data_IF_805441672528
#
_entry.id   IF_805441672528
#
_cell.length_a   1.000
_cell.length_b   1.000
_cell.length_c   1.000
_cell.angle_alpha   90.00
_cell.angle_beta   90.00
_cell.angle_gamma   90.00
#
_symmetry.space_group_name_H-M   'P 1'
#
loop_
_entity.id
_entity.type
_entity.pdbx_description
1 polymer ?
#
# COMPACT_ATOMS: atom_id res chain seq x y z
N UNK A 1 -5.51 7.23 14.91
CA UNK A 1 -4.27 6.58 15.15
C UNK A 1 -2.79 7.18 14.99
N UNK A 2 -2.74 8.46 14.88
CA UNK A 2 -1.19 9.37 15.09
C UNK A 2 -0.93 9.33 16.56
N UNK A 3 -1.78 9.05 17.66
CA UNK A 3 -1.17 8.55 18.52
C UNK A 3 -0.80 7.03 18.94
N UNK A 4 -1.03 6.09 18.42
CA UNK A 4 -0.83 4.86 18.36
C UNK A 4 0.33 4.56 17.44
N UNK A 5 0.48 4.94 16.58
CA UNK A 5 2.14 5.63 16.03
C UNK A 5 3.27 6.47 16.70
N UNK A 6 3.11 7.30 17.55
CA UNK A 6 3.89 8.18 17.98
C UNK A 6 4.04 6.68 19.35
N UNK A 7 3.11 6.01 20.21
CA UNK A 7 3.29 5.38 21.13
C UNK A 7 4.27 4.03 20.86
N UNK A 8 3.99 3.98 19.25
CA UNK A 8 4.58 2.65 18.78
C UNK A 8 6.31 3.05 18.66
N UNK A 9 6.27 4.26 18.16
CA UNK A 9 7.73 4.77 18.05
C UNK A 9 8.53 4.94 19.14
N UNK A 10 8.11 5.01 20.27
CA UNK A 10 8.11 5.52 21.61
C UNK A 10 8.52 4.10 22.34
N UNK A 11 7.94 3.92 22.15
CA UNK A 11 8.07 2.20 23.04
C UNK A 11 9.04 1.06 21.67
N UNK A 12 9.07 1.61 20.39
CA UNK A 12 10.62 0.77 19.97
C UNK A 12 11.66 1.48 20.09
N UNK A 13 11.92 2.75 20.74
CA UNK A 13 13.07 3.61 20.99
C UNK A 13 13.39 3.18 22.44
N UNK A 14 12.53 2.82 23.13
CA UNK A 14 12.61 2.39 25.05
C UNK A 14 13.10 1.22 24.94
N UNK A 15 12.57 -0.01 24.50
CA UNK A 15 12.20 -1.56 24.28
C UNK A 15 12.08 -2.24 23.39
N UNK A 16 12.98 -2.19 22.25
CA UNK A 16 13.43 -2.53 20.72
C UNK A 16 12.79 -4.02 20.87
N UNK A 17 12.62 -4.80 21.98
CA UNK A 17 12.56 -6.15 22.19
C UNK A 17 11.02 -6.62 22.89
N UNK A 18 10.49 -5.15 22.69
CA UNK A 18 8.89 -5.49 23.46
C UNK A 18 8.26 -6.60 22.98
N UNK A 19 7.22 -7.60 23.62
CA UNK A 19 6.55 -8.20 22.78
C UNK A 19 5.13 -7.55 22.01
N UNK A 20 4.76 -6.49 22.49
CA UNK A 20 3.78 -5.58 22.33
C UNK A 20 4.27 -4.77 20.20
N UNK A 21 5.76 -4.73 19.69
CA UNK A 21 6.16 -4.95 19.32
C UNK A 21 6.49 -5.61 18.42
N UNK A 22 6.65 -6.90 18.52
CA UNK A 22 6.40 -7.92 17.93
C UNK A 22 4.94 -9.09 17.49
N UNK A 23 4.51 -8.40 18.58
CA UNK A 23 3.06 -9.19 18.40
C UNK A 23 1.64 -7.68 17.61
N UNK A 24 2.46 -7.56 16.51
CA UNK A 24 1.45 -6.62 15.58
C UNK A 24 0.18 -7.39 15.32
N UNK A 25 -0.41 -7.98 15.42
CA UNK A 25 -2.15 -7.72 15.21
C UNK A 25 -2.77 -9.03 16.40
N UNK A 26 -3.96 -8.57 16.70
CA UNK A 26 -4.73 -8.79 17.97
C UNK A 26 -5.04 -10.51 17.45
N UNK A 27 -4.63 -11.11 18.24
CA UNK A 27 -5.10 -12.58 18.03
C UNK A 27 -6.48 -13.22 17.99
N UNK A 28 -6.99 -12.50 16.91
CA UNK A 28 -8.95 -12.81 16.49
C UNK A 28 -8.75 -14.32 15.72
N UNK A 29 -9.06 -15.08 17.15
CA UNK A 29 -10.06 -16.11 16.29
C UNK A 29 -9.80 -16.95 15.21
N UNK A 30 -9.98 -18.34 14.60
CA UNK A 30 -10.27 -19.23 13.95
C UNK A 30 -10.42 -18.85 11.99
N UNK A 31 -10.34 -17.61 11.75
CA UNK A 31 -10.47 -17.05 10.23
C UNK A 31 -9.18 -16.79 9.55
N UNK A 32 -8.12 -17.04 10.45
CA UNK A 32 -6.88 -16.81 9.61
C UNK A 32 -6.03 -17.53 8.71
N UNK A 33 -5.71 -17.17 7.63
CA UNK A 33 -5.37 -18.38 7.13
C UNK A 33 -3.63 -17.87 6.38
N UNK A 34 -2.93 -19.17 6.45
CA UNK A 34 -1.97 -18.46 5.91
C UNK A 34 -1.54 -18.20 4.22
N UNK A 35 -1.63 -16.99 3.59
CA UNK A 35 -1.60 -15.98 2.72
C UNK A 35 -0.53 -17.00 1.80
N UNK A 36 -0.63 -17.12 0.28
CA UNK A 36 0.28 -17.40 -0.57
C UNK A 36 1.50 -16.95 -0.64
N UNK A 37 1.86 -15.70 -0.11
CA UNK A 37 2.68 -14.72 -0.52
C UNK A 37 2.92 -13.66 0.82
N UNK A 38 4.29 -13.38 1.39
CA UNK A 38 4.26 -12.40 2.35
C UNK A 38 4.07 -11.26 1.95
N UNK A 39 3.19 -10.51 2.64
CA UNK A 39 2.93 -9.01 2.60
C UNK A 39 4.01 -8.06 3.60
N UNK A 40 4.43 -7.82 3.30
CA UNK A 40 5.72 -6.82 3.92
C UNK A 40 5.22 -5.39 3.97
N UNK A 41 5.48 -4.62 4.93
CA UNK A 41 4.89 -3.03 5.27
C UNK A 41 6.26 -2.21 4.44
N UNK A 42 5.87 -1.29 4.35
CA UNK A 42 6.91 -0.28 4.08
C UNK A 42 7.32 0.87 5.37
N UNK A 43 8.51 0.98 5.14
CA UNK A 43 9.45 1.37 6.17
C UNK A 43 8.54 3.43 5.62
N UNK A 44 8.92 3.85 6.45
CA UNK A 44 8.03 5.19 6.73
C UNK A 44 9.15 6.39 6.67
N UNK A 45 10.07 6.90 5.78
CA UNK A 45 11.01 8.20 6.10
C UNK A 45 10.79 9.44 6.16
N UNK A 46 10.50 10.21 6.98
CA UNK A 46 10.15 12.23 7.19
C UNK A 46 10.62 13.08 6.89
N UNK A 47 12.30 12.51 6.32
CA UNK A 47 13.28 13.45 6.62
C UNK A 47 14.37 13.22 5.50
N UNK A 48 14.46 14.52 5.02
CA UNK A 48 16.11 14.69 3.59
C UNK A 48 16.56 13.71 4.01
N UNK A 49 17.40 13.60 5.37
CA UNK A 49 18.44 13.11 5.34
C UNK A 49 18.22 11.57 5.99
N UNK A 50 17.11 10.78 6.19
CA UNK A 50 16.32 9.74 6.16
C UNK A 50 16.09 10.00 4.76
N UNK A 51 16.01 10.01 3.51
CA UNK A 51 16.31 9.83 2.28
C UNK A 51 17.49 9.20 1.66
N UNK A 52 18.60 10.53 2.01
CA UNK A 52 19.59 10.55 1.95
C UNK A 52 20.79 8.86 2.57
N UNK A 53 20.17 8.66 3.91
CA UNK A 53 20.47 7.15 4.30
C UNK A 53 19.83 6.10 3.75
N UNK A 54 19.02 5.97 3.31
CA UNK A 54 17.94 4.91 2.99
C UNK A 54 19.09 4.76 1.35
N UNK A 55 19.13 5.91 0.47
CA UNK A 55 19.71 5.87 -1.10
C UNK A 55 21.18 5.56 -0.66
N UNK A 56 22.10 5.70 0.22
CA UNK A 56 23.41 5.39 0.34
C UNK A 56 23.58 3.78 1.07
N UNK A 57 22.44 3.60 2.02
CA UNK A 57 22.55 2.20 2.72
C UNK A 57 22.37 1.38 1.49
N UNK A 58 21.62 1.19 0.56
CA UNK A 58 21.08 0.49 -0.10
C UNK A 58 21.88 0.61 -1.74
N UNK A 59 22.78 1.60 -1.64
CA UNK A 59 23.63 2.07 -3.17
C UNK A 59 22.42 1.84 -4.57
N UNK A 60 21.56 3.11 -3.83
CA UNK A 60 20.26 2.97 -4.81
C UNK A 60 20.67 4.92 -5.93
N UNK A 61 20.93 4.10 -7.16
CA UNK A 61 21.39 5.04 -8.07
C UNK A 61 20.44 4.84 -9.56
N UNK A 62 20.22 5.77 -10.54
CA UNK A 62 19.25 5.86 -11.42
C UNK A 62 17.74 6.44 -11.19
N UNK A 63 16.81 5.79 -11.77
CA UNK A 63 15.41 5.69 -11.49
C UNK A 63 14.63 5.27 -10.57
N UNK A 64 13.56 6.57 -10.58
CA UNK A 64 12.48 6.04 -9.60
C UNK A 64 11.09 5.93 -9.86
N UNK A 65 10.15 5.51 -9.23
CA UNK A 65 8.79 5.20 -9.30
C UNK A 65 8.48 6.12 -8.06
N UNK A 66 7.73 6.87 -8.61
CA UNK A 66 6.95 7.55 -7.31
C UNK A 66 5.16 7.29 -7.54
N UNK A 67 4.75 6.56 -6.24
CA UNK A 67 3.35 6.33 -6.90
C UNK A 67 2.50 7.13 -5.08
N UNK A 68 1.42 7.07 -5.48
CA UNK A 68 0.34 7.59 -4.40
C UNK A 68 0.39 6.57 -3.21
N UNK A 69 0.93 6.49 -1.59
CA UNK A 69 0.03 5.65 -0.58
C UNK A 69 -1.01 6.07 -0.48
N UNK A 70 -1.85 4.57 -0.95
CA UNK A 70 -3.14 4.43 -0.81
C UNK A 70 -3.34 4.27 0.50
N UNK A 71 -4.84 5.03 1.45
CA UNK A 71 -5.47 4.76 2.62
C UNK A 71 -6.41 3.93 2.19
N UNK A 72 -6.50 2.93 2.43
CA UNK A 72 -7.20 1.52 2.08
C UNK A 72 -6.80 0.24 2.94
N UNK A 73 -7.18 -0.84 2.67
CA UNK A 73 -7.37 -2.03 3.51
C UNK A 73 -6.31 -3.07 2.14
N UNK A 74 -4.92 -3.18 2.79
CA UNK A 74 -4.21 -4.05 1.84
C UNK A 74 -4.41 -5.58 1.19
N UNK A 75 -4.92 -5.78 0.45
CA UNK A 75 -5.06 -7.16 -0.37
C UNK A 75 -4.19 -7.93 -1.36
N UNK A 76 -4.40 -9.03 -1.16
CA UNK A 76 -3.55 -10.11 -1.96
C UNK A 76 -4.55 -10.84 -3.18
N UNK A 77 -4.86 -10.49 -4.28
CA UNK A 77 -5.59 -11.53 -5.65
C UNK A 77 -4.26 -12.63 -6.15
N UNK A 78 -4.97 -13.56 -6.02
CA UNK A 78 -4.34 -14.78 -6.43
C UNK A 78 -5.18 -15.77 -6.51
N UNK A 79 -5.03 -16.28 -8.10
CA UNK A 79 -5.52 -17.42 -8.41
C UNK A 79 -7.19 -17.52 -7.89
N UNK A 80 -8.19 -16.61 -8.64
CA UNK A 80 -9.40 -16.21 -7.82
C UNK A 80 -9.56 -16.01 -6.81
N UNK A 81 -8.95 -15.73 -5.81
CA UNK A 81 -9.14 -15.31 -4.38
C UNK A 81 -8.63 -14.34 -3.61
N UNK A 82 -9.06 -14.07 -2.93
CA UNK A 82 -8.62 -12.38 -2.21
C UNK A 82 -8.38 -12.82 -1.33
N UNK A 83 -7.43 -11.92 -0.60
CA UNK A 83 -7.13 -12.18 1.00
C UNK A 83 -6.56 -10.74 1.39
N UNK A 84 -7.08 -10.68 2.87
CA UNK A 84 -6.08 -9.66 3.56
C UNK A 84 -5.14 -9.66 3.81
N UNK A 85 -4.02 -8.68 3.81
CA UNK A 85 -2.47 -8.81 4.47
C UNK A 85 -3.11 -9.07 5.93
N UNK A 86 -3.66 -8.98 6.89
CA UNK A 86 -3.40 -9.99 8.65
C UNK A 86 -1.95 -9.51 8.81
N UNK A 87 -0.98 -9.89 9.60
CA UNK A 87 -0.13 -9.64 9.50
C UNK A 87 1.49 -9.98 8.67
N UNK A 88 0.93 -9.56 7.90
CA UNK A 88 1.74 -10.48 6.41
C UNK A 88 2.04 -11.85 6.31
N UNK A 89 1.74 -12.79 6.81
CA UNK A 89 2.00 -14.11 6.84
C UNK A 89 0.51 -14.26 7.40
N UNK A 90 -0.37 -14.55 7.95
CA UNK A 90 -1.69 -14.87 7.98
C UNK A 90 -2.68 -13.44 7.77
N UNK A 91 -4.00 -13.74 6.95
CA UNK A 91 -4.60 -12.79 6.35
C UNK A 91 -6.11 -14.00 6.40
N UNK A 92 -7.28 -12.99 6.15
CA UNK A 92 -8.65 -13.57 6.11
C UNK A 92 -8.68 -13.81 4.60
N UNK A 93 -9.07 -14.89 4.19
CA UNK A 93 -10.00 -14.99 2.49
C UNK A 93 -11.25 -14.53 2.31
N UNK A 94 -10.69 -13.35 1.63
CA UNK A 94 -12.09 -12.47 1.89
C UNK A 94 -12.54 -12.34 -0.20
N UNK A 95 -12.61 -14.02 -0.32
CA UNK A 95 -12.65 -13.95 -2.29
C UNK A 95 -14.55 -13.85 -2.58
N UNK A 96 -15.26 -13.97 -1.66
CA UNK A 96 -16.73 -13.59 -1.60
C UNK A 96 -16.81 -12.01 -1.89
N UNK A 97 -15.63 -11.10 -1.86
CA UNK A 97 -15.70 -9.45 -2.48
C UNK A 97 -15.37 -9.32 -3.43
N UNK A 98 -14.90 -10.44 -4.54
CA UNK A 98 -14.67 -10.55 -6.13
C UNK A 98 -15.66 -10.34 -7.05
N UNK A 99 -16.93 -10.85 -6.41
CA UNK A 99 -18.39 -10.50 -7.25
C UNK A 99 -18.61 -9.38 -7.14
N UNK A 100 -18.26 -8.01 -6.41
CA UNK A 100 -18.65 -6.46 -6.03
C UNK A 100 -17.46 -6.07 -7.06
N UNK A 101 -16.30 -6.86 -7.10
CA UNK A 101 -15.15 -5.96 -7.60
C UNK A 101 -15.26 -5.55 -8.80
N UNK A 102 -15.27 -4.03 -9.61
CA UNK A 102 -14.91 -4.23 -11.21
C UNK A 102 -13.66 -4.79 -11.30
N UNK A 103 -13.31 -5.64 -11.46
CA UNK A 103 -11.92 -6.39 -11.92
C UNK A 103 -11.69 -7.27 -12.83
N UNK A 104 -10.76 -7.24 -13.47
CA UNK A 104 -10.73 -8.49 -14.68
C UNK A 104 -10.83 -9.81 -14.32
N UNK A 105 -11.44 -10.90 -14.91
CA UNK A 105 -11.14 -12.06 -14.67
C UNK A 105 -9.88 -12.43 -15.24
N UNK A 106 -8.96 -12.61 -14.98
CA UNK A 106 -7.32 -12.95 -15.30
C UNK A 106 -6.57 -14.14 -14.64
N UNK A 107 -6.51 -14.81 -15.47
CA UNK A 107 -6.11 -15.86 -14.40
C UNK A 107 -4.56 -16.27 -14.83
N UNK A 108 -4.11 -16.61 -13.62
CA UNK A 108 -2.36 -17.26 -13.40
C UNK A 108 -1.34 -15.79 -12.74
N UNK A 109 -2.71 -14.40 -12.63
CA UNK A 109 -1.59 -13.36 -11.73
C UNK A 109 -1.74 -13.19 -10.29
N UNK A 110 -0.34 -12.71 -10.09
CA UNK A 110 -0.49 -12.38 -8.51
C UNK A 110 -0.32 -11.11 -8.41
N UNK A 111 -1.45 -10.21 -7.60
CA UNK A 111 -0.92 -8.79 -7.53
C UNK A 111 -1.72 -8.52 -5.99
N UNK A 112 -0.44 -7.50 -5.88
CA UNK A 112 -1.24 -7.12 -4.60
C UNK A 112 -1.41 -5.65 -4.69
N UNK A 113 -2.65 -5.05 -4.41
CA UNK A 113 -2.94 -3.72 -3.69
C UNK A 113 -3.78 -3.28 -2.88
N UNK A 114 -4.84 -2.12 -3.03
CA UNK A 114 -5.41 -1.75 -2.00
C UNK A 114 -6.55 -1.80 -2.39
N UNK A 115 -7.91 -2.58 -1.19
CA UNK A 115 -9.47 -2.29 -1.30
C UNK A 115 -9.24 -0.98 -0.51
N UNK A 116 -9.99 -0.04 -1.64
CA UNK A 116 -10.35 0.97 -1.27
C UNK A 116 -11.15 1.54 -1.96
N UNK A 117 -12.37 3.53 -1.15
CA UNK A 117 -13.37 3.88 -1.59
C UNK A 117 -12.56 5.04 -2.23
N UNK A 118 -13.34 5.48 -3.61
CA UNK A 118 -12.99 6.63 -4.00
C UNK A 118 -13.52 7.99 -2.95
N UNK A 119 -12.62 9.12 -3.33
CA UNK A 119 -13.28 10.27 -2.21
C UNK A 119 -14.56 10.53 -2.39
N UNK A 120 -15.38 10.69 -4.19
CA UNK A 120 -16.37 10.92 -4.37
C UNK A 120 -17.56 9.56 -3.52
N UNK A 121 -17.46 8.44 -3.68
CA UNK A 121 -18.11 7.64 -3.19
C UNK A 121 -18.16 7.64 -1.46
N UNK A 122 -16.99 7.91 -1.52
CA UNK A 122 -16.95 7.98 0.65
C UNK A 122 -17.95 9.51 0.87
N UNK A 123 -17.77 10.48 0.12
CA UNK A 123 -18.66 11.75 0.95
C UNK A 123 -19.92 11.44 0.45
N UNK A 124 -20.53 10.80 -0.65
CA UNK A 124 -21.54 10.09 -0.88
C UNK A 124 -22.50 9.44 0.10
N UNK A 125 -21.57 8.71 0.35
CA UNK A 125 -21.97 7.39 1.38
C UNK A 125 -21.49 7.38 2.44
N UNK A 126 -20.35 8.12 3.18
CA UNK A 126 -20.18 8.70 4.68
C UNK A 126 -20.81 7.88 6.06
N UNK A 127 -22.26 8.09 5.81
CA UNK A 127 -22.97 7.72 7.06
C UNK A 127 -22.14 8.17 8.44
N UNK A 128 -22.30 6.77 9.15
CA UNK A 128 -21.37 6.85 10.21
C UNK A 128 -20.10 7.06 10.67
N UNK A 129 -19.33 6.94 9.02
CA UNK A 129 -17.61 6.43 9.26
C UNK A 129 -16.99 7.46 9.47
N UNK A 130 -16.05 7.60 9.94
CA UNK A 130 -15.10 8.63 10.04
C UNK A 130 -14.06 9.16 9.28
N UNK A 131 -13.75 8.06 8.42
CA UNK A 131 -12.64 7.93 6.83
C UNK A 131 -12.90 6.98 5.80
N UNK A 132 -12.28 7.38 4.82
CA UNK A 132 -12.89 6.05 3.85
C UNK A 132 -12.48 5.25 3.96
N UNK A 133 -11.05 4.88 4.78
CA UNK A 133 -10.31 3.72 5.06
C UNK A 133 -11.34 2.89 6.58
N UNK A 134 -11.80 3.56 7.59
CA UNK A 134 -12.67 2.74 8.43
C UNK A 134 -14.04 2.32 7.95
N UNK A 135 -14.61 3.10 6.58
CA UNK A 135 -15.61 2.72 6.16
C UNK A 135 -15.31 1.57 5.36
N UNK A 136 -14.27 1.17 4.29
CA UNK A 136 -13.42 -0.16 3.73
C UNK A 136 -13.11 -1.17 4.48
N UNK A 137 -12.72 -1.18 5.95
CA UNK A 137 -12.57 -2.08 6.94
C UNK A 137 -13.80 -2.40 7.89
N UNK A 138 -14.99 -1.62 7.44
CA UNK A 138 -16.16 -2.04 7.82
C UNK A 138 -17.02 -2.91 6.92
N UNK A 139 -16.89 -2.61 5.54
CA UNK A 139 -17.61 -3.31 4.38
C UNK A 139 -16.95 -4.81 4.76
N UNK A 140 -15.21 -4.55 4.28
CA UNK A 140 -14.66 -5.92 4.53
C UNK A 140 -14.99 -6.94 5.51
N UNK A 141 -15.04 -6.46 6.75
CA UNK A 141 -15.37 -7.06 7.51
C UNK A 141 -16.87 -7.56 7.87
N UNK A 142 -17.43 -7.01 7.06
CA UNK A 142 -19.16 -7.19 6.88
C UNK A 142 -19.59 -8.59 6.54
N UNK A 143 -20.05 -9.89 7.38
CA UNK A 143 -20.79 -10.99 6.89
C UNK A 143 -21.77 -10.81 6.37
N UNK A 144 -21.78 -11.05 4.81
CA UNK A 144 -23.16 -11.20 4.08
C UNK A 144 -23.43 -10.20 2.86
N UNK A 145 -24.37 -9.74 2.35
CA UNK A 145 -24.22 -9.02 1.27
C UNK A 145 -25.01 -7.56 2.14
N UNK A 146 -24.08 -6.96 1.19
CA UNK A 146 -24.03 -5.04 1.74
C UNK A 146 -24.30 -4.30 0.25
N UNK A 147 -25.52 -3.28 0.22
CA UNK A 147 -25.26 -2.75 -0.66
C UNK A 147 -24.17 -1.85 -1.37
N UNK A 148 -23.50 -0.98 0.09
CA UNK A 148 -22.30 -0.52 -0.66
C UNK A 148 -20.90 -1.40 -0.95
N UNK A 149 -20.95 -2.78 -1.16
CA UNK A 149 -19.94 -3.53 -1.58
C UNK A 149 -19.06 -2.81 -2.76
N UNK A 150 -20.17 -2.67 -3.84
CA UNK A 150 -20.18 -2.04 -4.96
C UNK A 150 -19.36 -1.13 -5.45
N UNK A 151 -19.22 -0.26 -3.94
CA UNK A 151 -18.28 0.82 -4.34
C UNK A 151 -16.94 0.90 -4.25
N UNK A 152 -16.39 -0.47 -3.63
CA UNK A 152 -15.45 -1.09 -3.39
C UNK A 152 -14.54 -0.76 -4.81
N UNK A 153 -13.31 -0.54 -4.34
CA UNK A 153 -11.90 -0.41 -5.59
C UNK A 153 -10.51 -1.84 -5.14
N UNK A 154 -10.59 -1.91 -5.94
CA UNK A 154 -9.33 -2.85 -6.04
C UNK A 154 -7.98 -1.96 -6.85
N UNK A 155 -7.15 -1.60 -6.16
CA UNK A 155 -6.05 -0.85 -6.55
C UNK A 155 -4.95 -1.42 -7.04
N UNK A 156 -4.22 -1.31 -7.91
CA UNK A 156 -3.14 -2.75 -7.84
C UNK A 156 -2.04 -1.63 -7.90
N UNK A 157 -0.47 -2.09 -6.82
CA UNK A 157 0.32 -1.37 -6.63
C UNK A 157 1.81 -2.23 -6.96
N UNK A 158 1.49 -3.55 -6.86
CA UNK A 158 2.34 -4.56 -7.09
C UNK A 158 1.98 -6.03 -8.04
N UNK A 159 2.90 -6.21 -8.98
CA UNK A 159 2.71 -7.68 -9.67
C UNK A 159 3.72 -8.53 -9.38
N UNK A 160 3.14 -9.49 -8.48
CA UNK A 160 4.17 -10.64 -8.14
C UNK A 160 4.59 -11.71 -9.08
N UNK A 161 5.49 -12.41 -9.06
CA UNK A 161 5.54 -13.83 -10.05
C UNK A 161 6.24 -13.06 -11.21
N UNK A 162 6.51 -11.65 -12.07
CA UNK A 162 6.26 -11.13 -12.84
C UNK A 162 7.90 -10.26 -12.69
N UNK A 163 9.05 -11.19 -13.45
CA UNK A 163 10.05 -10.52 -13.30
C UNK A 163 10.78 -9.17 -14.15
N UNK A 164 10.01 -7.80 -13.67
CA UNK A 164 9.76 -6.51 -14.39
C UNK A 164 10.24 -5.68 -13.58
N UNK A 165 10.71 -4.39 -13.59
CA UNK A 165 10.77 -3.74 -12.86
C UNK A 165 9.49 -3.05 -12.50
N UNK A 166 9.75 -2.08 -11.37
CA UNK A 166 7.97 -1.53 -10.73
C UNK A 166 7.43 -0.48 -11.49
N UNK A 167 8.19 0.14 -12.25
CA UNK A 167 6.88 0.77 -13.39
C UNK A 167 6.58 0.05 -14.57
N UNK A 168 7.09 -1.22 -14.99
CA UNK A 168 6.35 -1.78 -15.63
C UNK A 168 5.30 -2.64 -14.91
N UNK A 169 5.59 -3.20 -14.04
CA UNK A 169 4.88 -3.52 -13.02
C UNK A 169 3.23 -3.10 -13.21
N UNK A 170 3.14 -2.00 -12.90
CA UNK A 170 2.18 -0.69 -12.65
C UNK A 170 1.17 -0.57 -14.51
N UNK A 171 2.10 -0.65 -15.30
CA UNK A 171 1.87 -0.57 -16.84
C UNK A 171 1.26 -1.83 -17.44
N UNK A 172 1.67 -3.09 -16.78
CA UNK A 172 1.62 -4.36 -16.47
C UNK A 172 -0.28 -4.37 -16.41
N UNK A 173 0.35 -4.46 -15.40
CA UNK A 173 -1.26 -4.03 -14.55
C UNK A 173 -2.34 -3.15 -14.90
N UNK A 174 -2.04 -2.36 -15.34
CA UNK A 174 -2.90 -0.93 -16.35
C UNK A 174 -3.53 -1.81 -17.25
N UNK A 175 -2.70 -2.18 -18.27
CA UNK A 175 -2.63 -2.93 -19.55
C UNK A 175 -3.71 -4.35 -19.72
N UNK A 176 -4.04 -5.08 -18.58
CA UNK A 176 -4.92 -6.35 -18.25
C UNK A 176 -6.03 -5.55 -17.76
N UNK A 177 -6.38 -4.86 -17.45
CA UNK A 177 -7.38 -4.13 -16.87
C UNK A 177 -7.99 -3.49 -15.36
N UNK A 178 -6.53 -3.81 -14.70
CA UNK A 178 -6.58 -3.51 -13.17
C UNK A 178 -6.79 -1.75 -13.28
N UNK A 179 -7.31 -1.37 -11.75
CA UNK A 179 -7.20 0.07 -11.72
C UNK A 179 -5.48 0.08 -11.11
N UNK A 180 -4.94 1.18 -11.06
CA UNK A 180 -3.29 1.21 -10.82
C UNK A 180 -3.48 2.45 -9.88
N UNK A 181 -2.63 2.87 -8.86
CA UNK A 181 -2.60 4.53 -8.34
C UNK A 181 -1.88 5.23 -9.24
N UNK A 182 -1.91 6.87 -8.80
CA UNK A 182 -0.67 7.87 -10.15
C UNK A 182 0.51 7.25 -9.90
N UNK A 183 1.37 7.56 -10.64
CA UNK A 183 2.56 7.12 -10.65
C UNK A 183 3.43 7.85 -11.63
N UNK A 184 4.82 8.41 -11.35
CA UNK A 184 5.82 8.62 -12.28
C UNK A 184 6.86 8.11 -12.46
N UNK A 185 8.04 7.94 -13.48
CA UNK A 185 8.93 8.14 -13.07
C UNK A 185 10.04 8.97 -12.85
N UNK A 186 11.03 9.20 -12.11
CA UNK A 186 11.68 10.40 -11.88
C UNK A 186 13.24 9.99 -11.58
N UNK A 187 14.17 11.14 -11.97
CA UNK A 187 15.50 9.91 -11.87
C UNK A 187 15.91 11.20 -10.41
N UNK A 188 17.45 10.08 -10.34
CA UNK A 188 17.60 10.16 -9.31
C UNK A 188 18.02 11.86 -8.54
N UNK A 189 18.25 12.34 -9.17
CA UNK A 189 18.73 13.97 -8.91
C UNK A 189 17.42 14.33 -8.25
N UNK A 190 16.26 14.50 -8.86
CA UNK A 190 14.85 15.05 -8.36
C UNK A 190 14.83 14.34 -7.20
N UNK A 191 15.09 13.34 -6.75
CA UNK A 191 14.61 12.77 -4.96
C UNK A 191 16.07 13.36 -3.98
N UNK A 192 17.10 14.00 -4.69
CA UNK A 192 18.43 14.00 -3.59
C UNK A 192 18.66 15.67 -3.39
N UNK A 193 18.19 16.44 -4.76
CA UNK A 193 18.98 18.10 -4.81
C UNK A 193 17.69 19.07 -4.20
N UNK A 194 17.10 18.99 -3.31
CA UNK A 194 16.46 20.26 -2.56
C UNK A 194 17.63 21.07 -2.02
N UNK A 195 17.01 22.23 -2.51
CA UNK A 195 17.71 23.36 -1.86
C UNK A 195 17.38 23.81 -0.57
N UNK A 196 15.77 23.53 -0.04
CA UNK A 196 15.35 24.56 0.74
C UNK A 196 13.75 23.10 1.10
N UNK A 197 13.26 23.51 2.56
CA UNK A 197 12.06 23.09 2.76
C UNK A 197 10.80 23.19 1.95
N UNK A 198 11.35 24.48 1.62
CA UNK A 198 10.28 24.96 0.44
C UNK A 198 10.31 24.45 -0.98
N UNK A 199 10.88 23.93 -1.50
CA UNK A 199 11.96 23.10 -2.85
C UNK A 199 11.52 22.02 -2.67
N UNK A 200 11.19 20.88 -1.70
CA UNK A 200 11.13 19.74 -1.89
C UNK A 200 10.18 19.16 -2.75
N UNK A 201 10.98 18.63 -3.54
CA UNK A 201 10.39 17.82 -4.77
C UNK A 201 9.13 16.28 -3.99
N UNK A 202 9.57 16.01 -3.17
CA UNK A 202 8.96 14.79 -2.51
C UNK A 202 7.74 15.55 -1.93
N UNK A 203 8.10 16.32 -0.82
CA UNK A 203 6.73 17.21 -0.35
C UNK A 203 5.68 17.62 -1.34
N UNK A 204 6.01 18.35 -2.35
CA UNK A 204 5.56 19.09 -3.63
C UNK A 204 4.30 18.02 -4.26
N UNK A 205 5.07 16.98 -4.48
CA UNK A 205 4.82 15.72 -5.49
C UNK A 205 3.62 14.51 -4.32
N UNK A 206 3.28 14.96 -2.89
CA UNK A 206 2.62 14.73 -2.26
C UNK A 206 1.56 15.48 -1.99
N UNK A 207 1.83 16.81 -1.64
CA UNK A 207 0.37 17.97 -2.26
C UNK A 207 -0.46 18.05 -3.57
N UNK A 208 0.26 17.70 -4.44
CA UNK A 208 0.22 17.55 -5.62
C UNK A 208 -0.78 16.30 -5.87
N UNK A 209 -0.14 15.40 -5.45
CA UNK A 209 -1.14 14.05 -5.63
C UNK A 209 -2.42 13.66 -4.63
N UNK A 210 -2.21 14.15 -3.33
CA UNK A 210 -3.23 14.47 -2.46
C UNK A 210 -4.52 15.44 -2.95
N UNK A 211 -4.35 16.38 -4.11
CA UNK A 211 -5.22 16.72 -4.74
C UNK A 211 -5.76 15.96 -5.93
N UNK A 212 -5.00 15.52 -6.78
CA UNK A 212 -5.32 14.73 -8.00
C UNK A 212 -5.23 13.43 -8.06
N UNK A 213 -5.50 12.65 -6.65
CA UNK A 213 -5.73 11.21 -6.85
C UNK A 213 -7.35 11.31 -6.14
N UNK A 214 -7.90 10.47 -6.97
CA UNK A 214 -9.31 10.14 -6.92
C UNK A 214 -9.40 9.32 -5.39
N UNK A 215 -8.36 8.76 -4.71
CA UNK A 215 -8.44 8.38 -3.55
C UNK A 215 -7.94 9.17 -1.99
N UNK A 216 -8.17 8.82 -1.13
CA UNK A 216 -7.24 9.16 0.06
C UNK A 216 -6.15 8.65 -0.08
N UNK A 217 -4.95 9.11 0.28
CA UNK A 217 -3.53 8.90 0.15
C UNK A 217 -2.88 9.52 1.87
N UNK A 218 -2.08 8.54 2.34
CA UNK A 218 -1.69 9.22 3.72
C UNK A 218 0.27 9.37 3.24
N UNK A 219 0.57 9.44 2.49
CA UNK A 219 1.99 9.79 1.52
C UNK A 219 2.20 9.13 0.18
N UNK A 220 3.27 9.20 -0.15
CA UNK A 220 3.37 8.77 -1.49
C UNK A 220 4.76 7.62 -1.11
N UNK A 221 4.72 6.64 -2.10
CA UNK A 221 5.72 5.90 -1.90
C UNK A 221 6.65 6.26 -3.18
N UNK A 222 7.95 5.91 -2.75
CA UNK A 222 9.31 5.77 -3.51
C UNK A 222 9.76 4.47 -3.53
N UNK A 223 9.94 4.34 -4.90
CA UNK A 223 10.51 2.61 -5.16
C UNK A 223 11.61 2.53 -6.23
N UNK A 224 12.75 1.94 -6.12
CA UNK A 224 13.79 2.72 -6.64
C UNK A 224 13.71 1.40 -7.90
N UNK A 225 13.43 2.06 -9.44
CA UNK A 225 13.08 0.99 -10.28
C UNK A 225 14.03 0.50 -11.30
N UNK A 226 13.96 -0.90 -10.42
CA UNK A 226 15.44 -1.63 -10.79
C UNK A 226 14.35 -2.98 -10.28
N UNK A 227 14.39 -4.20 -10.99
CA UNK A 227 14.36 -5.47 -10.25
C UNK A 227 14.70 -5.93 -9.00
N UNK A 228 14.25 -6.24 -8.15
CA UNK A 228 14.60 -7.20 -6.90
C UNK A 228 14.47 -7.94 -6.73
N UNK A 229 14.89 -8.83 -5.80
CA UNK A 229 14.34 -10.49 -5.65
C UNK A 229 13.26 -10.06 -4.40
N UNK A 230 12.34 -10.67 -4.68
CA UNK A 230 10.97 -10.62 -3.32
C UNK A 230 11.66 -10.94 -1.87
N UNK A 231 11.85 -10.34 -0.88
CA UNK A 231 12.15 -10.82 0.31
C UNK A 231 11.51 -11.54 1.22
N UNK A 232 11.02 -11.64 2.07
CA UNK A 232 10.10 -12.06 3.24
C UNK A 232 10.55 -11.03 4.58
N UNK A 233 9.69 -9.83 4.63
CA UNK A 233 9.87 -8.65 5.59
C UNK A 233 9.99 -7.40 4.16
N UNK A 234 10.43 -6.12 4.74
CA UNK A 234 9.89 -4.62 4.49
C UNK A 234 10.68 -4.86 3.57
N UNK A 235 9.84 -4.25 2.05
CA UNK A 235 11.40 -3.74 1.16
C UNK A 235 12.23 -3.10 1.00
N UNK A 236 13.83 -3.27 0.70
CA UNK A 236 14.78 -2.38 1.12
C UNK A 236 14.60 -1.10 -0.08
N UNK A 237 14.12 -1.77 -1.49
CA UNK A 237 14.28 -0.56 -2.68
C UNK A 237 13.16 0.65 -2.60
N UNK A 238 12.18 0.21 -1.56
CA UNK A 238 11.05 1.19 -1.55
C UNK A 238 10.94 1.70 -0.16
N UNK A 239 10.17 3.09 0.21
CA UNK A 239 9.86 4.16 1.44
C UNK A 239 8.95 4.81 1.46
#
# INVERSE_FOLDING_TARGET
DQVYDILLEVLQARDPNNKVITNIGYKSSNDKIKIPYFMGSMNKIKTKDGVKTWITKYNISSQFVISDKLDGISALYSNNKLYTRGNGEYGRDISGLIKYLDIPKVDKVVLRGELIISKENFEKHRGVYTSARSMVSGLVSYKGEHPLLNILDFVVFEVIELEIAPFDQLVYAKKIGFKVPNYKIVNYGDIINWKSDEDNFLKNTLNKYKIESNYDIDGIIVTHNLLYPRIVGNPKNSI
#
